data_IF_794746261066
#
_entry.id   IF_794746261066
#
_cell.length_a   1.000
_cell.length_b   1.000
_cell.length_c   1.000
_cell.angle_alpha   90.00
_cell.angle_beta   90.00
_cell.angle_gamma   90.00
#
_symmetry.space_group_name_H-M   'P 1'
#
loop_
_entity.id
_entity.type
_entity.pdbx_description
1 polymer ?
#
# COMPACT_ATOMS: atom_id res chain seq x y z
N UNK A 1 -13.10 -21.33 -25.80
CA UNK A 1 -12.49 -21.12 -24.41
C UNK A 1 -11.98 -20.23 -24.40
N UNK A 2 -12.04 -19.21 -23.74
CA UNK A 2 -11.71 -17.70 -23.76
C UNK A 2 -10.48 -17.47 -22.61
N UNK A 3 -9.16 -18.19 -22.55
CA UNK A 3 -7.94 -18.06 -22.06
C UNK A 3 -7.61 -16.54 -22.21
N UNK A 4 -8.17 -15.56 -21.58
CA UNK A 4 -7.65 -14.33 -21.69
C UNK A 4 -7.05 -14.44 -20.07
N UNK A 5 -5.47 -15.02 -20.32
CA UNK A 5 -4.63 -14.95 -19.29
C UNK A 5 -4.21 -13.35 -18.95
N UNK A 6 -4.62 -13.02 -18.75
CA UNK A 6 -4.72 -11.24 -18.04
C UNK A 6 -2.84 -11.37 -17.98
N UNK A 7 -2.19 -10.53 -18.66
CA UNK A 7 -1.42 -10.26 -19.37
C UNK A 7 -0.47 -9.63 -18.19
N UNK A 8 -1.25 -9.12 -17.49
CA UNK A 8 -0.24 -7.98 -16.18
C UNK A 8 0.27 -8.77 -15.45
N UNK A 9 1.51 -9.36 -15.48
CA UNK A 9 2.49 -9.74 -14.60
C UNK A 9 2.67 -9.22 -14.00
N UNK A 10 2.22 -9.43 -12.23
CA UNK A 10 2.38 -8.91 -11.15
C UNK A 10 3.82 -8.82 -10.69
N UNK A 11 5.02 -8.54 -11.26
CA UNK A 11 6.04 -9.14 -11.30
C UNK A 11 6.66 -7.65 -9.98
N UNK A 12 6.54 -6.49 -10.03
CA UNK A 12 6.75 -5.31 -9.44
C UNK A 12 5.74 -5.15 -8.41
N UNK A 13 6.12 -5.74 -7.03
CA UNK A 13 4.73 -5.09 -6.34
C UNK A 13 5.24 -4.80 -4.73
N UNK A 14 4.79 -3.58 -4.49
CA UNK A 14 5.32 -2.81 -3.53
C UNK A 14 4.30 -2.61 -2.35
N UNK A 15 4.20 -2.90 -1.49
CA UNK A 15 3.58 -2.84 -0.05
C UNK A 15 3.90 -1.60 0.72
N UNK A 16 2.87 -0.98 1.67
CA UNK A 16 2.87 0.35 1.62
C UNK A 16 3.13 0.29 3.08
N UNK A 17 3.99 -0.18 4.12
CA UNK A 17 4.27 -0.91 5.57
C UNK A 17 3.93 -1.85 6.00
N UNK A 18 4.70 -2.25 7.33
CA UNK A 18 4.82 -3.53 7.78
C UNK A 18 4.51 -3.07 9.29
N UNK A 19 3.15 -2.65 9.19
CA UNK A 19 2.23 -2.95 10.84
C UNK A 19 1.75 -4.55 10.69
N UNK A 20 0.93 -4.74 11.62
CA UNK A 20 0.22 -6.02 12.00
C UNK A 20 0.07 -6.95 10.76
N UNK A 21 -0.68 -5.98 9.75
CA UNK A 21 -0.83 -7.08 8.61
C UNK A 21 -0.10 -5.91 7.53
N UNK A 22 0.95 -5.62 7.18
CA UNK A 22 1.74 -5.70 6.64
C UNK A 22 2.91 -6.95 6.21
N UNK A 23 3.61 -7.60 7.61
CA UNK A 23 4.05 -9.05 7.60
C UNK A 23 3.59 -10.14 7.21
N UNK A 24 2.42 -10.22 7.64
CA UNK A 24 1.71 -11.46 7.03
C UNK A 24 1.51 -11.43 5.80
N UNK A 25 1.53 -10.57 4.87
CA UNK A 25 1.26 -9.96 3.53
C UNK A 25 2.71 -10.10 3.03
N UNK A 26 3.83 -9.80 3.65
CA UNK A 26 5.06 -9.80 2.68
C UNK A 26 5.69 -11.20 2.94
N UNK A 27 5.29 -11.89 4.06
CA UNK A 27 5.64 -13.48 4.12
C UNK A 27 5.04 -14.26 2.91
N UNK A 28 3.49 -13.78 2.72
CA UNK A 28 2.65 -14.41 1.92
C UNK A 28 3.21 -14.32 0.54
N UNK A 29 3.57 -12.99 0.23
CA UNK A 29 4.24 -12.34 -1.09
C UNK A 29 5.49 -13.50 -1.25
N UNK A 30 6.39 -13.09 0.01
CA UNK A 30 7.80 -14.31 -0.23
C UNK A 30 7.90 -15.20 -0.48
N UNK A 31 6.66 -16.02 0.09
CA UNK A 31 6.16 -17.89 0.15
C UNK A 31 5.93 -17.81 -1.47
N UNK A 32 4.76 -17.07 -2.24
CA UNK A 32 4.96 -16.98 -3.56
C UNK A 32 5.63 -16.37 -4.44
N UNK A 33 6.12 -15.87 -4.22
CA UNK A 33 7.18 -15.17 -5.19
C UNK A 33 8.26 -16.66 -5.43
N UNK A 34 8.95 -17.62 -4.51
CA UNK A 34 8.92 -18.87 -5.13
C UNK A 34 8.45 -19.37 -6.03
N UNK A 35 7.62 -19.36 -6.49
CA UNK A 35 6.57 -19.76 -7.38
C UNK A 35 6.76 -19.67 -8.67
N UNK A 36 6.93 -17.64 -8.59
CA UNK A 36 6.66 -17.11 -10.23
C UNK A 36 8.23 -16.32 -10.19
N UNK A 37 9.01 -16.80 -11.10
CA UNK A 37 10.13 -16.62 -11.62
C UNK A 37 10.11 -15.38 -12.26
N UNK A 38 11.06 -14.17 -11.57
CA UNK A 38 10.83 -12.49 -11.48
C UNK A 38 10.41 -12.12 -10.99
N UNK A 39 9.55 -12.65 -9.80
CA UNK A 39 8.67 -11.69 -8.83
C UNK A 39 9.65 -10.83 -7.85
N UNK A 40 9.49 -9.22 -8.15
CA UNK A 40 9.86 -8.50 -7.27
C UNK A 40 9.11 -8.31 -5.84
N UNK A 41 9.63 -8.49 -4.75
CA UNK A 41 8.60 -7.74 -3.54
C UNK A 41 9.47 -6.09 -2.98
N UNK A 42 8.64 -5.55 -3.27
CA UNK A 42 9.32 -4.06 -2.67
C UNK A 42 8.61 -3.54 -1.06
N UNK A 43 8.98 -3.36 -0.10
CA UNK A 43 8.21 -2.97 0.90
C UNK A 43 8.54 -0.96 1.24
N UNK A 44 7.43 -0.11 1.32
CA UNK A 44 7.93 0.97 1.60
C UNK A 44 7.86 1.22 2.94
N UNK A 45 8.91 1.58 3.86
CA UNK A 45 8.80 1.94 5.12
C UNK A 45 9.49 3.37 5.71
N UNK A 46 8.59 3.88 6.48
CA UNK A 46 9.16 5.31 6.66
C UNK A 46 10.72 5.25 7.63
N UNK A 47 11.35 6.08 7.40
CA UNK A 47 12.64 6.00 7.80
C UNK A 47 13.07 6.01 9.21
N UNK A 48 11.78 6.15 10.42
CA UNK A 48 11.65 6.56 11.66
C UNK A 48 11.05 4.90 12.41
N UNK A 49 10.59 4.00 11.12
CA UNK A 49 10.02 2.69 11.22
C UNK A 49 11.58 2.18 11.29
N UNK A 50 12.52 2.12 10.23
CA UNK A 50 14.01 1.43 10.14
C UNK A 50 14.74 1.63 11.30
N UNK A 51 15.03 3.24 11.67
CA UNK A 51 15.27 3.29 12.96
C UNK A 51 15.08 3.30 14.38
N UNK A 52 13.85 2.62 14.60
CA UNK A 52 13.28 2.11 15.87
C UNK A 52 13.52 1.38 16.49
N UNK A 53 14.14 1.52 17.90
CA UNK A 53 15.08 0.88 18.68
C UNK A 53 14.00 0.07 19.36
N UNK A 54 13.01 -0.37 18.67
CA UNK A 54 11.83 -1.43 19.37
C UNK A 54 12.00 -3.00 18.65
N UNK A 55 12.93 -3.72 19.65
CA UNK A 55 13.16 -5.18 18.97
C UNK A 55 12.27 -5.40 18.21
N UNK A 56 11.21 -5.47 18.23
CA UNK A 56 10.30 -6.07 17.82
C UNK A 56 10.20 -5.46 15.99
N UNK A 57 10.36 -3.98 15.66
CA UNK A 57 10.96 -3.56 14.37
C UNK A 57 11.80 -3.87 14.04
N UNK A 58 13.10 -4.27 14.59
CA UNK A 58 14.23 -5.20 14.31
C UNK A 58 14.54 -6.38 13.48
N UNK A 59 13.52 -7.03 14.47
CA UNK A 59 13.36 -8.32 14.16
C UNK A 59 12.36 -8.20 12.77
N UNK A 60 11.71 -7.76 12.61
CA UNK A 60 11.33 -7.21 11.00
C UNK A 60 11.60 -7.33 10.53
N UNK A 61 12.11 -6.01 10.36
CA UNK A 61 13.26 -5.67 9.40
C UNK A 61 14.59 -6.82 8.89
N UNK A 62 14.91 -7.57 10.03
CA UNK A 62 15.76 -8.39 9.79
C UNK A 62 15.01 -9.49 8.78
N UNK A 63 13.77 -10.08 9.34
CA UNK A 63 13.20 -10.99 8.73
C UNK A 63 13.06 -10.71 6.91
N UNK A 64 12.30 -9.25 6.51
CA UNK A 64 11.95 -8.66 5.72
C UNK A 64 13.73 -8.98 4.32
N UNK A 65 14.48 -8.74 5.06
CA UNK A 65 15.99 -8.62 3.90
C UNK A 65 16.12 -10.19 4.11
N UNK A 66 15.85 -11.05 5.02
CA UNK A 66 16.00 -12.77 4.95
C UNK A 66 15.12 -13.18 3.75
N UNK A 67 13.75 -12.62 3.58
CA UNK A 67 12.83 -12.79 2.92
C UNK A 67 13.07 -12.48 0.91
N UNK A 68 14.22 -11.45 0.85
CA UNK A 68 14.59 -10.89 -0.04
C UNK A 68 13.98 -9.86 -0.53
N UNK A 69 13.42 -9.01 0.02
CA UNK A 69 12.52 -7.94 0.10
C UNK A 69 12.79 -7.10 -0.07
N UNK A 70 12.93 -6.03 -1.29
CA UNK A 70 13.75 -4.64 -1.11
C UNK A 70 12.99 -3.94 -0.02
N UNK A 71 13.92 -3.01 0.94
CA UNK A 71 13.33 -2.01 1.49
C UNK A 71 13.89 -0.97 1.01
N UNK A 72 12.51 -0.23 0.56
CA UNK A 72 12.50 1.42 -0.04
C UNK A 72 12.08 2.39 0.98
N UNK A 73 13.12 3.30 1.68
CA UNK A 73 12.56 4.23 2.22
C UNK A 73 12.18 5.52 2.32
N UNK A 74 11.15 6.00 2.89
CA UNK A 74 10.58 7.23 2.64
C UNK A 74 9.12 7.60 3.65
N UNK A 75 8.88 8.87 3.51
CA UNK A 75 7.85 9.21 4.66
C UNK A 75 6.41 10.14 3.45
N UNK A 76 5.55 8.82 3.57
CA UNK A 76 4.31 9.02 3.01
C UNK A 76 3.26 10.47 3.41
N UNK A 77 3.61 11.09 4.18
CA UNK A 77 3.16 12.48 4.99
C UNK A 77 4.30 13.52 4.23
N UNK A 78 5.20 13.27 3.93
CA UNK A 78 6.55 14.38 3.65
C UNK A 78 6.49 14.59 1.88
N UNK A 79 6.43 13.44 1.44
CA UNK A 79 6.68 12.79 0.15
C UNK A 79 5.19 13.77 -0.83
N UNK A 80 5.30 14.58 -1.75
CA UNK A 80 4.65 15.16 -2.88
C UNK A 80 4.03 13.95 -3.66
N UNK A 81 2.94 14.58 -4.36
CA UNK A 81 2.13 13.47 -5.23
C UNK A 81 2.96 13.25 -5.94
N UNK A 82 3.71 13.80 -6.83
CA UNK A 82 4.45 13.47 -8.30
C UNK A 82 5.85 12.99 -7.44
N UNK A 83 6.46 12.94 -6.25
CA UNK A 83 7.56 11.60 -5.99
C UNK A 83 6.95 10.41 -5.71
N UNK A 84 5.73 10.48 -5.09
CA UNK A 84 4.88 9.08 -4.86
C UNK A 84 5.11 8.45 -6.39
N UNK A 85 4.10 9.09 -7.06
CA UNK A 85 3.49 8.79 -8.84
C UNK A 85 4.97 8.17 -9.37
N UNK A 86 5.99 8.80 -9.07
CA UNK A 86 7.49 8.69 -9.53
C UNK A 86 7.87 7.03 -9.12
N UNK A 87 7.80 6.88 -7.97
CA UNK A 87 8.06 5.77 -7.17
C UNK A 87 6.93 4.39 -7.93
N UNK A 88 5.78 4.95 -7.96
CA UNK A 88 4.84 4.07 -7.99
C UNK A 88 5.17 3.46 -9.44
N UNK A 89 5.07 4.30 -10.66
CA UNK A 89 5.70 4.04 -12.04
C UNK A 89 6.58 2.87 -11.79
N UNK A 90 7.51 2.39 -10.99
CA UNK A 90 8.43 1.38 -10.92
C UNK A 90 7.75 0.04 -11.05
N UNK A 91 6.74 0.45 -10.41
CA UNK A 91 5.85 -0.96 -10.05
C UNK A 91 4.59 -1.36 -10.38
N UNK A 92 4.24 -2.40 -10.48
CA UNK A 92 3.21 -3.07 -11.61
C UNK A 92 1.94 -2.87 -10.68
N UNK A 93 2.16 -3.37 -9.10
CA UNK A 93 1.22 -3.24 -7.99
C UNK A 93 1.37 -3.15 -7.21
N UNK A 94 1.10 -1.83 -6.34
CA UNK A 94 0.89 -1.09 -5.27
C UNK A 94 -0.23 -1.67 -4.01
N UNK A 95 0.38 -2.20 -2.60
CA UNK A 95 -0.70 -2.61 -1.89
C UNK A 95 -1.00 -1.15 -1.19
N UNK A 96 -1.62 -0.81 0.02
CA UNK A 96 -1.90 -0.10 0.72
C UNK A 96 -1.86 -1.01 2.11
N UNK A 97 -0.91 -1.15 2.87
CA UNK A 97 -1.30 -1.98 4.55
C UNK A 97 -0.78 -0.56 5.18
N UNK A 98 -0.82 0.74 5.40
CA UNK A 98 -0.39 1.58 5.96
C UNK A 98 -1.98 2.01 6.66
N UNK A 99 -1.48 1.34 8.04
CA UNK A 99 -2.59 1.29 8.99
C UNK A 99 -3.29 2.78 9.09
N UNK A 100 -4.40 3.15 9.99
CA UNK A 100 -4.75 4.44 10.22
C UNK A 100 -3.72 5.75 10.91
N UNK A 101 -2.74 5.29 11.04
CA UNK A 101 -1.68 5.90 12.26
C UNK A 101 -0.99 7.30 10.30
N UNK A 102 -1.28 6.57 9.59
CA UNK A 102 -1.03 7.47 7.96
C UNK A 102 -1.79 8.68 7.73
N UNK A 103 -2.91 8.90 8.74
CA UNK A 103 -3.62 10.19 8.50
C UNK A 103 -4.42 10.38 7.84
N UNK A 104 -5.78 11.06 7.92
CA UNK A 104 -7.28 11.10 6.80
C UNK A 104 -6.89 11.69 5.68
N UNK A 105 -5.50 11.94 4.94
CA UNK A 105 -5.55 12.86 3.64
C UNK A 105 -4.55 11.67 2.89
N UNK A 106 -4.11 10.56 3.78
CA UNK A 106 -3.16 9.87 3.05
C UNK A 106 -3.70 8.67 1.99
N UNK A 107 -4.52 7.84 2.29
CA UNK A 107 -5.54 7.39 1.42
C UNK A 107 -5.84 8.23 0.02
N UNK A 108 -6.07 9.25 0.21
CA UNK A 108 -6.59 10.05 -0.55
C UNK A 108 -5.07 10.66 -1.71
N UNK A 109 -4.06 10.99 -0.97
CA UNK A 109 -3.12 11.30 -1.98
C UNK A 109 -2.13 10.22 -2.56
N UNK A 110 -2.40 8.59 -1.89
CA UNK A 110 -2.02 7.93 -2.68
C UNK A 110 -2.63 7.10 -3.62
N UNK A 111 -3.88 7.66 -3.79
CA UNK A 111 -4.73 7.06 -4.75
C UNK A 111 -4.36 8.43 -5.99
N UNK A 112 -4.59 9.19 -5.43
CA UNK A 112 -3.79 10.75 -6.56
C UNK A 112 -2.73 9.93 -7.35
N UNK A 113 -1.68 9.99 -6.66
CA UNK A 113 -0.32 9.32 -6.70
C UNK A 113 -0.66 7.88 -7.86
N UNK A 114 -1.06 7.35 -7.49
CA UNK A 114 -1.86 5.95 -8.23
C UNK A 114 -2.33 6.62 -9.67
N UNK A 115 -3.24 7.10 -9.65
CA UNK A 115 -3.95 7.29 -11.12
C UNK A 115 -2.70 8.17 -11.52
N UNK A 116 -1.61 9.19 -11.51
CA UNK A 116 -0.83 9.98 -11.85
C UNK A 116 0.24 9.14 -12.64
N UNK A 117 0.55 8.22 -11.68
CA UNK A 117 1.68 7.03 -12.12
C UNK A 117 1.14 5.74 -12.86
N UNK A 118 0.13 5.90 -13.03
CA UNK A 118 -0.56 5.00 -14.20
C UNK A 118 -0.56 3.66 -14.12
N UNK A 119 -0.25 2.78 -12.52
CA UNK A 119 -0.12 1.75 -12.11
C UNK A 119 -1.56 0.69 -12.81
N UNK A 120 -0.99 -0.46 -12.99
CA UNK A 120 -1.87 -1.21 -13.46
C UNK A 120 -2.87 -1.35 -12.57
N UNK A 121 -2.11 -1.78 -11.00
CA UNK A 121 -3.06 -2.37 -9.97
C UNK A 121 -2.56 -1.08 -8.94
N UNK A 122 -3.93 -0.55 -8.03
CA UNK A 122 -3.66 -0.20 -7.01
C UNK A 122 -4.62 -0.68 -5.84
N UNK A 123 -4.06 -1.49 -4.54
CA UNK A 123 -4.82 -1.83 -3.96
C UNK A 123 -5.02 -0.70 -2.45
N UNK A 124 -5.87 -0.28 -2.49
CA UNK A 124 -6.15 0.71 -1.22
C UNK A 124 -6.49 -0.05 0.17
N UNK A 125 -5.45 0.15 1.16
CA UNK A 125 -5.69 0.27 2.48
C UNK A 125 -7.46 0.31 2.85
N UNK A 126 -7.83 -1.03 3.03
CA UNK A 126 -9.41 -1.54 2.99
C UNK A 126 -9.36 -2.65 4.27
N UNK A 127 -8.12 -2.59 5.38
CA UNK A 127 -8.32 -3.28 6.41
C UNK A 127 -8.71 -2.41 7.72
N UNK A 128 -9.90 -1.90 7.51
CA UNK A 128 -10.52 -1.43 9.08
C UNK A 128 -11.84 -0.61 8.47
N UNK A 129 -12.89 -1.22 9.75
CA UNK A 129 -14.11 -0.79 9.90
C UNK A 129 -14.93 -0.30 8.58
N UNK A 130 -15.97 -1.08 7.84
CA UNK A 130 -17.04 -0.28 7.32
C UNK A 130 -17.63 0.85 8.14
N UNK A 131 -17.99 2.35 7.72
CA UNK A 131 -18.70 3.46 8.56
C UNK A 131 -19.63 2.87 7.73
N UNK A 132 -20.44 2.87 9.05
CA UNK A 132 -21.59 3.07 9.15
C UNK A 132 -22.62 4.45 8.63
N UNK A 133 -22.11 5.38 8.76
CA UNK A 133 -22.06 6.84 8.49
C UNK A 133 -22.41 7.48 6.79
N UNK A 134 -23.55 6.56 6.21
CA UNK A 134 -23.11 6.93 4.50
C UNK A 134 -24.47 7.34 4.52
N UNK A 135 -25.55 7.19 5.82
CA UNK A 135 -26.77 7.66 5.89
C UNK A 135 -27.26 9.44 5.79
N UNK A 136 -26.33 10.04 6.75
CA UNK A 136 -26.35 11.24 7.47
C UNK A 136 -25.97 12.67 6.06
N UNK A 137 -25.80 11.98 4.66
CA UNK A 137 -25.60 13.15 3.58
C UNK A 137 -26.43 13.72 3.04
N UNK A 138 -27.36 12.37 3.14
CA UNK A 138 -28.63 13.14 1.74
C UNK A 138 -29.93 13.77 2.30
N UNK A 139 -29.93 13.77 3.35
CA UNK A 139 -31.10 14.55 4.41
C UNK A 139 -31.23 15.93 4.78
N UNK A 140 -30.40 16.93 4.27
CA UNK A 140 -30.42 17.91 4.60
C UNK A 140 -30.30 19.09 3.55
N UNK A 141 -31.03 18.89 2.66
CA UNK A 141 -31.79 19.73 1.82
C UNK A 141 -33.27 19.63 1.18
N UNK A 142 -33.98 19.65 2.34
CA UNK A 142 -35.21 19.73 1.80
C UNK A 142 -36.16 20.62 3.01
N UNK A 143 -36.04 21.43 3.60
CA UNK A 143 -37.31 22.48 4.45
C UNK A 143 -36.64 23.60 4.59
N UNK A 144 -36.88 24.28 3.32
CA UNK A 144 -37.31 26.37 3.52
C UNK A 144 -38.08 26.84 2.03
N UNK A 145 -39.51 26.86 2.41
CA UNK A 145 -40.82 27.14 1.48
C UNK A 145 -41.59 27.33 2.07
N UNK A 146 -41.82 28.56 3.23
CA UNK A 146 -43.13 28.86 3.49
C UNK A 146 -43.20 30.63 4.32
#
# INVERSE_FOLDING_TARGET
>A
MNTTASTVKSRNILVLGTGELGMPVLRNLALRAKDVEGAKSSVFLRASAVVSDVPAKQGDIAEIGDLGIEIVEGDLMKCSIDELASLFSRYDTVIGCAGYAAGINTPMKLAKAALQSGIPRYFPWQFGRFRSDWSRRSAGRLRRST
#
